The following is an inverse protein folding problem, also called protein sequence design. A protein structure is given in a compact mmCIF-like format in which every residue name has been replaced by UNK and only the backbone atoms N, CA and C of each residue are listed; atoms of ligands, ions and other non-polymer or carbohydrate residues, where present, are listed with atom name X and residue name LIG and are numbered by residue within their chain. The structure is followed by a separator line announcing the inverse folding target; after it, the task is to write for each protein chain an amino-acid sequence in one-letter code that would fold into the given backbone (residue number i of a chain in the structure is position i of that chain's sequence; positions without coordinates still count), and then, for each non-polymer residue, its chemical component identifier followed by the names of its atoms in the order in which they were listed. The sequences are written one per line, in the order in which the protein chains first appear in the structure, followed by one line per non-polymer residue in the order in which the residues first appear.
data_IF_038157896592
#
_entry.id   IF_038157896592
#
_cell.length_a   1.000
_cell.length_b   1.000
_cell.length_c   1.000
_cell.angle_alpha   90.00
_cell.angle_beta   90.00
_cell.angle_gamma   90.00
#
_symmetry.space_group_name_H-M   'P 1'
#
loop_
_entity.id
_entity.type
_entity.pdbx_description
1 polymer ?
#
# COMPACT_ATOMS: atom_id res chain seq x y z
N UNK A 1 -7.72 16.85 0.19
CA UNK A 1 -7.67 16.79 1.46
C UNK A 1 -7.04 17.15 2.49
N UNK A 2 -7.12 16.97 3.55
CA UNK A 2 -6.54 18.11 4.32
C UNK A 2 -5.43 16.88 4.98
N UNK A 3 -4.10 16.90 5.40
CA UNK A 3 -2.82 15.95 6.25
C UNK A 3 -3.76 15.62 7.29
N UNK A 4 -3.65 14.16 6.76
CA UNK A 4 -3.97 12.74 8.44
C UNK A 4 -3.15 13.33 9.52
N UNK A 5 -1.69 12.93 8.75
CA UNK A 5 -0.32 12.85 9.43
C UNK A 5 0.21 14.34 9.46
N UNK A 6 0.35 15.14 9.32
CA UNK A 6 0.56 16.95 9.06
C UNK A 6 1.54 16.43 8.45
N UNK A 7 1.69 16.29 7.24
CA UNK A 7 2.34 16.07 5.85
C UNK A 7 1.28 17.18 5.12
N UNK A 8 2.30 17.19 3.76
CA UNK A 8 2.00 18.30 2.89
C UNK A 8 1.15 17.16 1.76
N UNK A 9 0.02 17.77 1.46
CA UNK A 9 -0.62 16.98 0.33
C UNK A 9 -0.12 17.58 -0.64
N UNK A 10 0.12 16.18 -2.01
CA UNK A 10 0.49 16.26 -3.31
C UNK A 10 -0.46 15.36 -4.44
N UNK A 11 -1.11 16.19 -5.34
CA UNK A 11 -1.56 15.62 -6.05
C UNK A 11 -0.76 15.47 -7.20
N UNK A 12 -1.47 14.92 -8.71
CA UNK A 12 -1.49 14.54 -10.18
C UNK A 12 -2.12 13.83 -10.68
N UNK A 13 -2.49 13.77 -11.77
CA UNK A 13 -3.18 12.89 -12.83
C UNK A 13 -2.12 11.98 -13.94
N UNK A 14 -2.68 11.03 -13.95
CA UNK A 14 -1.51 10.02 -14.36
C UNK A 14 -2.64 9.08 -15.06
N UNK A 15 -2.62 8.42 -16.30
CA UNK A 15 -3.47 7.46 -16.98
C UNK A 15 -4.68 7.69 -16.76
N UNK A 16 -5.41 8.82 -16.43
CA UNK A 16 -6.59 8.91 -16.46
C UNK A 16 -7.07 8.33 -14.53
N UNK A 17 -5.92 8.40 -14.07
CA UNK A 17 -6.03 8.16 -12.36
C UNK A 17 -5.65 9.86 -11.91
N UNK A 18 -6.68 9.78 -11.31
CA UNK A 18 -6.55 11.23 -9.77
C UNK A 18 -5.66 10.31 -8.93
N UNK A 19 -4.44 11.00 -8.71
CA UNK A 19 -3.77 10.27 -7.44
C UNK A 19 -3.14 11.12 -6.60
N UNK A 20 -3.04 11.02 -5.22
CA UNK A 20 -2.85 11.90 -4.24
C UNK A 20 -1.99 11.35 -3.12
N UNK A 21 -1.64 11.93 -2.45
CA UNK A 21 -0.44 11.57 -1.22
C UNK A 21 -0.22 12.41 -0.31
N UNK A 22 -0.01 12.40 1.09
CA UNK A 22 0.67 12.92 1.56
C UNK A 22 1.44 12.43 2.33
N UNK A 23 2.99 13.31 2.18
CA UNK A 23 3.97 13.51 2.22
C UNK A 23 4.59 14.55 3.50
N UNK A 24 6.13 14.20 4.04
CA UNK A 24 6.59 14.76 5.30
C UNK A 24 8.06 14.36 5.02
N UNK A 25 8.68 15.44 3.93
CA UNK A 25 9.76 15.29 3.05
C UNK A 25 9.88 14.03 2.55
N UNK A 26 10.75 13.15 2.21
CA UNK A 26 11.27 11.64 1.52
C UNK A 26 9.88 11.18 2.06
N UNK A 27 9.06 10.95 3.68
CA UNK A 27 8.13 10.55 4.15
C UNK A 27 6.90 10.71 3.53
N UNK A 28 6.45 9.48 2.65
CA UNK A 28 5.10 9.18 2.25
C UNK A 28 3.75 8.42 3.08
N UNK A 29 2.66 8.55 3.98
CA UNK A 29 2.39 8.23 4.98
C UNK A 29 0.83 7.61 4.32
N UNK A 30 0.34 7.94 3.16
CA UNK A 30 -0.37 7.17 2.39
C UNK A 30 -0.33 7.41 0.68
N UNK A 31 -1.21 6.93 -0.06
CA UNK A 31 -1.14 7.16 -1.62
C UNK A 31 -2.54 6.94 -2.14
N UNK A 32 -3.65 7.96 -2.36
CA UNK A 32 -5.31 7.36 -3.12
C UNK A 32 -4.88 7.30 -4.77
N UNK A 33 -5.46 6.44 -5.01
CA UNK A 33 -6.09 6.54 -6.37
C UNK A 33 -7.35 6.49 -6.95
N UNK A 34 -7.88 7.39 -7.39
CA UNK A 34 -9.06 7.61 -7.77
C UNK A 34 -9.27 7.56 -9.85
N UNK A 35 -9.82 7.34 -10.16
CA UNK A 35 -10.17 6.73 -11.56
C UNK A 35 -11.12 8.11 -12.05
N UNK A 36 -10.85 8.65 -13.09
CA UNK A 36 -11.62 10.32 -13.07
C UNK A 36 -12.90 9.62 -13.76
N UNK A 37 -13.27 8.28 -13.72
CA UNK A 37 -15.05 8.50 -14.48
C UNK A 37 -15.41 7.14 -13.37
N UNK A 38 -15.00 7.02 -12.55
CA UNK A 38 -15.61 5.93 -11.06
C UNK A 38 -15.58 6.93 -9.76
N UNK A 39 -16.41 6.69 -8.73
CA UNK A 39 -16.04 7.26 -7.34
C UNK A 39 -15.64 6.27 -6.33
N UNK A 40 -15.12 5.18 -6.99
CA UNK A 40 -14.15 4.60 -6.65
C UNK A 40 -13.09 4.21 -6.41
N UNK A 41 -12.39 4.37 -5.41
CA UNK A 41 -11.17 4.75 -4.22
C UNK A 41 -9.90 3.40 -4.06
N UNK A 42 -8.96 3.71 -4.62
CA UNK A 42 -7.46 2.54 -4.31
C UNK A 42 -6.57 3.43 -3.65
N UNK A 43 -7.21 3.45 -1.91
CA UNK A 43 -5.82 3.91 -0.85
C UNK A 43 -4.93 2.62 -0.82
N UNK A 44 -3.64 2.82 -1.00
CA UNK A 44 -2.26 2.39 -0.97
C UNK A 44 -1.99 3.16 0.70
N UNK A 45 -1.63 2.24 1.80
CA UNK A 45 -1.04 2.91 2.42
C UNK A 45 0.13 1.60 3.10
N UNK A 46 0.91 2.76 2.73
CA UNK A 46 2.58 1.86 2.51
C UNK A 46 2.95 2.25 4.08
N UNK A 47 3.66 0.33 5.03
CA UNK A 47 4.07 0.76 6.00
C UNK A 47 5.47 1.90 6.03
N UNK A 48 5.63 2.10 5.17
CA UNK A 48 6.54 3.26 4.90
C UNK A 48 7.03 3.48 3.15
N UNK A 49 7.56 4.72 2.09
CA UNK A 49 7.27 3.97 0.83
C UNK A 49 8.33 4.40 0.65
N UNK A 50 8.73 2.99 -0.63
CA UNK A 50 8.98 2.63 -1.87
C UNK A 50 9.54 4.08 -3.00
N UNK A 51 9.42 3.38 -4.26
CA UNK A 51 10.04 4.59 -5.34
C UNK A 51 9.42 5.75 -5.13
N UNK A 52 8.33 6.24 -5.39
CA UNK A 52 7.79 7.47 -5.76
C UNK A 52 8.39 7.95 -4.44
N UNK A 53 8.93 9.29 -4.86
CA UNK A 53 9.65 10.43 -3.90
C UNK A 53 8.12 11.12 -3.47
N UNK A 54 8.88 12.21 -2.29
CA UNK A 54 8.11 13.37 -1.69
C UNK A 54 7.29 14.06 -2.36
N UNK A 55 7.80 14.80 -3.06
CA UNK A 55 7.68 15.53 -4.39
C UNK A 55 6.92 14.80 -5.64
N UNK A 56 6.54 13.78 -5.97
CA UNK A 56 6.24 12.43 -6.88
C UNK A 56 6.83 12.72 -8.26
N UNK A 57 8.20 13.34 -7.94
CA UNK A 57 9.06 13.54 -9.41
C UNK A 57 8.78 12.41 -10.40
N UNK A 58 8.87 11.00 -9.93
CA UNK A 58 8.93 9.79 -10.27
C UNK A 58 7.46 9.35 -10.44
N UNK A 59 7.06 9.98 -9.88
CA UNK A 59 5.29 9.43 -10.25
C UNK A 59 4.85 8.06 -11.53
N UNK A 60 5.51 8.41 -12.78
CA UNK A 60 5.77 7.96 -13.78
C UNK A 60 6.25 6.53 -13.82
N UNK A 61 7.27 6.74 -13.40
CA UNK A 61 8.03 5.31 -12.90
C UNK A 61 8.09 4.48 -12.09
N UNK A 62 6.88 5.05 -11.20
CA UNK A 62 6.44 4.21 -9.95
C UNK A 62 5.74 2.51 -10.25
N UNK A 63 6.55 1.26 -10.66
CA UNK A 63 6.01 0.40 -11.08
C UNK A 63 5.21 -0.28 -10.43
N UNK A 64 5.07 0.08 -8.75
CA UNK A 64 4.11 -1.05 -7.79
C UNK A 64 2.38 -0.01 -7.77
N UNK A 65 2.59 1.44 -8.03
CA UNK A 65 1.71 2.05 -7.96
C UNK A 65 1.12 1.76 -9.02
N UNK A 66 1.32 1.37 -10.91
CA UNK A 66 1.04 0.90 -12.31
C UNK A 66 0.47 0.01 -12.03
N UNK A 67 0.98 -1.15 -11.49
CA UNK A 67 1.00 -2.65 -11.46
C UNK A 67 -0.60 -2.58 -10.38
N UNK A 68 -0.97 -1.86 -9.05
CA UNK A 68 -1.83 -1.71 -8.41
C UNK A 68 -3.42 -1.16 -9.42
N UNK A 69 -2.97 0.10 -10.07
CA UNK A 69 -4.27 0.67 -10.76
C UNK A 69 -4.77 -0.36 -12.38
N UNK A 70 -3.62 -1.26 -12.43
CA UNK A 70 -3.90 -2.68 -13.94
C UNK A 70 -4.94 -3.29 -13.12
N UNK A 71 -4.46 -3.56 -11.76
CA UNK A 71 -5.09 -4.91 -11.44
C UNK A 71 -6.44 -4.54 -10.17
N UNK A 72 -6.10 -3.68 -9.67
CA UNK A 72 -7.42 -3.47 -8.67
C UNK A 72 -8.12 -1.94 -9.29
N UNK A 73 -7.98 -1.51 -10.36
CA UNK A 73 -8.51 -0.56 -11.13
C UNK A 73 -9.89 -1.07 -11.65
N UNK A 74 -10.05 -1.93 -11.48
CA UNK A 74 -11.02 -2.86 -12.85
C UNK A 74 -12.01 -3.35 -11.27
N UNK A 75 -12.04 -3.59 -9.87
CA UNK A 75 -12.66 -4.41 -8.83
C UNK A 75 -13.69 -3.87 -8.77
N UNK A 76 -14.04 -2.72 -8.77
CA UNK A 76 -15.42 -1.83 -8.48
C UNK A 76 -15.66 -1.72 -7.16
N UNK A 77 -15.17 -1.89 -6.33
CA UNK A 77 -14.95 -1.47 -4.94
C UNK A 77 -13.69 -0.64 -3.95
N UNK A 78 -14.13 0.01 -3.31
CA UNK A 78 -12.88 1.12 -2.90
C UNK A 78 -12.42 0.04 -2.07
N UNK A 79 -10.70 0.00 -1.90
CA UNK A 79 -9.59 -1.16 -1.87
C UNK A 79 -9.06 -0.25 -1.03
N UNK A 80 -8.49 -0.90 0.35
CA UNK A 80 -7.08 -0.80 1.10
C UNK A 80 -6.08 -1.87 0.45
N UNK A 81 -5.11 -1.03 -0.04
CA UNK A 81 -3.86 -2.05 -0.14
C UNK A 81 -2.57 -2.11 1.21
N UNK A 82 -2.57 -2.64 1.76
CA UNK A 82 -1.55 -2.76 2.45
C UNK A 82 0.31 -3.53 2.02
N UNK A 83 0.51 -2.17 1.92
CA UNK A 83 2.15 -2.45 0.93
C UNK A 83 3.07 -1.97 2.09
N UNK A 84 4.08 -3.38 2.08
CA UNK A 84 5.16 -2.56 2.86
C UNK A 84 6.05 -1.70 2.30
N UNK A 85 7.18 -1.96 1.79
CA UNK A 85 8.27 -1.01 1.09
C UNK A 85 8.78 0.02 2.71
N UNK A 86 10.13 0.94 2.43
CA UNK A 86 10.48 1.58 3.07
C UNK A 86 11.33 2.95 2.63
N UNK A 87 11.63 2.38 1.32
CA UNK A 87 12.20 3.37 0.44
C UNK A 87 12.10 3.43 -1.26
N UNK A 88 12.07 4.24 -1.86
CA UNK A 88 13.21 3.98 -2.70
C UNK A 88 14.42 3.76 -2.98
N UNK A 89 15.18 2.52 -2.38
CA UNK A 89 16.49 2.21 -1.76
C UNK A 89 16.47 0.88 -2.59
N UNK A 90 17.55 0.15 -3.87
CA UNK A 90 18.11 -1.09 -4.00
C UNK A 90 18.34 -2.17 -2.59
N UNK A 91 18.47 -1.33 -1.86
CA UNK A 91 19.33 -2.54 -0.34
C UNK A 91 18.32 -2.53 0.68
N UNK A 92 18.01 -3.53 1.33
CA UNK A 92 16.93 -3.83 2.52
C UNK A 92 16.93 -2.91 4.01
N UNK A 93 19.20 -2.78 4.54
CA UNK A 93 19.23 -2.80 5.20
C UNK A 93 18.88 -0.88 5.94
N UNK A 94 18.96 0.03 5.11
CA UNK A 94 18.39 1.16 5.13
C UNK A 94 16.94 1.48 5.56
N UNK A 95 16.00 0.62 4.85
CA UNK A 95 14.55 0.57 5.55
C UNK A 95 14.08 0.87 6.56
N UNK A 96 14.46 -0.66 7.57
CA UNK A 96 13.93 -0.37 8.78
C UNK A 96 14.48 -0.11 9.99
N UNK A 97 15.81 0.95 10.00
CA UNK A 97 16.84 1.12 10.58
C UNK A 97 16.11 2.59 11.17
N UNK A 98 15.07 2.97 10.79
CA UNK A 98 14.66 4.51 11.20
C UNK A 98 13.08 4.28 12.22
N UNK A 99 12.70 3.16 12.52
CA UNK A 99 11.09 2.76 12.77
C UNK A 99 11.38 3.48 14.36
N UNK A 100 11.83 3.50 14.96
CA UNK A 100 11.79 3.96 16.66
C UNK A 100 12.06 5.18 17.10
N UNK A 101 12.80 6.09 15.83
CA UNK A 101 12.98 7.40 15.70
C UNK A 101 11.23 8.16 15.11
N UNK A 102 10.84 7.34 14.46
CA UNK A 102 10.10 8.29 13.92
C UNK A 102 8.76 7.77 14.41
N UNK A 103 8.10 6.47 15.06
CA UNK A 103 7.29 6.21 15.36
C UNK A 103 7.02 6.55 17.01
N UNK A 104 8.10 7.13 17.83
CA UNK A 104 8.30 7.94 18.89
C UNK A 104 7.42 8.89 18.91
N UNK A 105 7.04 9.83 18.30
CA UNK A 105 6.33 10.93 18.06
C UNK A 105 5.05 11.00 16.83
N UNK A 106 4.98 10.18 16.14
CA UNK A 106 4.00 10.16 15.35
C UNK A 106 2.81 8.95 15.40
N UNK A 107 0.96 9.46 15.30
CA UNK A 107 0.40 8.54 15.02
C UNK A 107 0.60 7.54 13.57
N UNK A 108 0.11 6.24 13.76
CA UNK A 108 0.31 5.14 12.31
C UNK A 108 -1.18 5.65 11.81
N UNK A 109 -1.11 5.67 10.68
CA UNK A 109 -1.60 6.10 9.55
C UNK A 109 -3.15 5.18 9.41
N UNK A 110 -2.55 4.10 10.17
CA UNK A 110 -3.51 2.84 9.99
C UNK A 110 -4.37 2.84 10.96
N UNK A 111 -4.30 4.17 12.17
CA UNK A 111 -5.21 4.28 13.29
C UNK A 111 -6.79 5.43 12.47
N UNK A 112 -5.76 5.70 11.33
CA UNK A 112 -7.18 6.80 10.82
C UNK A 112 -7.55 5.86 9.79
N UNK A 113 -7.20 4.74 9.60
CA UNK A 113 -8.00 3.99 8.50
C UNK A 113 -9.61 4.22 8.48
N UNK A 114 -10.24 4.22 9.59
CA UNK A 114 -11.87 4.67 9.68
C UNK A 114 -12.18 6.01 8.84
N UNK A 115 -11.04 6.85 8.63
CA UNK A 115 -11.29 8.07 7.75
C UNK A 115 -11.40 7.90 6.83
N UNK A 116 -11.32 6.77 5.99
CA UNK A 116 -11.61 6.37 4.72
C UNK A 116 -12.45 5.99 4.41
N UNK A 117 -13.16 5.75 3.35
CA UNK A 117 -14.48 4.67 3.19
C UNK A 117 -13.29 3.66 2.08
N UNK A 118 -13.92 2.11 2.65
CA UNK A 118 -13.42 1.64 2.22
C UNK A 118 -13.93 -0.07 2.37
N UNK A 119 -14.16 -0.75 1.23
CA UNK A 119 -15.00 -2.15 1.27
C UNK A 119 -14.30 -3.21 1.38
N UNK A 120 -12.69 -3.25 1.30
CA UNK A 120 -11.98 -4.18 1.88
C UNK A 120 -10.69 -4.17 1.62
N UNK A 121 -9.32 -4.84 2.69
CA UNK A 121 -8.28 -4.45 2.11
C UNK A 121 -7.34 -6.02 1.57
N UNK A 122 -6.69 -5.75 1.04
CA UNK A 122 -5.59 -6.62 0.92
C UNK A 122 -3.98 -6.39 1.52
N UNK A 123 -3.53 -7.37 2.14
CA UNK A 123 -2.17 -7.48 2.59
C UNK A 123 -1.12 -7.33 0.80
N UNK A 124 -0.38 -6.72 0.24
CA UNK A 124 0.43 -6.71 -0.98
C UNK A 124 1.77 -6.33 -0.26
N UNK A 125 2.40 -7.17 0.47
CA UNK A 125 3.75 -6.43 1.26
C UNK A 125 5.00 -7.00 0.98
N UNK A 126 5.13 -8.38 0.59
CA UNK A 126 6.02 -9.20 0.50
C UNK A 126 6.27 -10.46 1.22
N UNK A 127 7.58 -10.98 1.61
CA UNK A 127 8.39 -11.71 2.72
C UNK A 127 9.43 -10.51 3.64
N UNK A 128 8.85 -9.79 3.52
CA UNK A 128 9.74 -8.63 4.55
C UNK A 128 10.34 -9.43 5.93
N UNK A 129 9.38 -10.08 6.52
CA UNK A 129 9.04 -10.66 7.63
C UNK A 129 9.98 -11.93 7.67
N UNK A 130 10.61 -12.42 6.68
CA UNK A 130 11.59 -13.54 6.58
C UNK A 130 13.05 -12.72 6.60
N UNK A 131 13.55 -11.40 6.81
CA UNK A 131 14.49 -10.79 7.03
C UNK A 131 15.11 -10.94 8.73
N UNK A 132 15.75 -11.85 8.59
CA UNK A 132 16.40 -12.08 10.02
C UNK A 132 16.79 -10.97 10.78
N UNK A 133 17.47 -9.65 10.42
CA UNK A 133 17.95 -8.93 11.32
C UNK A 133 16.37 -8.05 11.43
N UNK A 134 15.36 -7.97 10.73
CA UNK A 134 13.98 -7.39 11.24
C UNK A 134 12.82 -8.00 11.38
N UNK A 135 12.93 -9.27 11.19
CA UNK A 135 11.72 -9.94 11.63
C UNK A 135 10.44 -9.56 12.54
N UNK A 136 11.60 -9.55 13.95
CA UNK A 136 10.90 -8.80 15.25
C UNK A 136 9.95 -7.59 14.75
N UNK A 137 10.25 -6.50 14.58
CA UNK A 137 9.84 -5.35 14.07
C UNK A 137 8.99 -5.61 13.03
N UNK A 138 8.97 -5.87 12.13
CA UNK A 138 7.89 -6.48 11.41
C UNK A 138 6.77 -7.28 11.61
N UNK A 139 7.39 -8.09 12.06
CA UNK A 139 6.20 -8.83 12.46
C UNK A 139 4.91 -8.32 13.92
N UNK A 140 5.99 -7.44 14.46
CA UNK A 140 5.09 -6.76 15.53
C UNK A 140 3.79 -5.99 14.58
N UNK A 141 4.71 -5.18 14.00
CA UNK A 141 3.99 -3.95 13.12
C UNK A 141 2.69 -4.91 12.04
N UNK A 142 3.34 -6.18 11.66
CA UNK A 142 1.99 -6.85 11.13
C UNK A 142 0.89 -6.96 11.85
N UNK A 143 1.35 -7.72 13.09
CA UNK A 143 0.17 -8.45 14.23
C UNK A 143 -0.76 -6.95 14.53
N UNK A 144 -0.01 -5.62 14.70
CA UNK A 144 -0.79 -4.17 15.24
C UNK A 144 -1.62 -4.06 13.96
N UNK A 145 -1.87 -4.01 12.55
CA UNK A 145 -2.16 -3.56 11.65
C UNK A 145 -3.54 -4.73 11.71
N UNK A 146 -3.37 -6.37 11.55
CA UNK A 146 -4.04 -7.06 11.26
C UNK A 146 -4.91 -7.49 12.73
N UNK A 147 -4.38 -6.62 13.90
CA UNK A 147 -5.54 -6.13 15.08
C UNK A 147 -6.63 -5.52 14.85
N UNK A 148 -5.55 -3.65 14.40
CA UNK A 148 -6.93 -2.68 13.91
C UNK A 148 -7.80 -3.29 12.61
N UNK A 149 -7.48 -4.19 11.55
CA UNK A 149 -8.28 -4.56 10.86
C UNK A 149 -9.25 -5.82 11.05
N UNK A 150 -9.26 -6.03 12.01
CA UNK A 150 -9.61 -7.58 12.74
C UNK A 150 -10.99 -7.30 12.07
N UNK A 151 -11.68 -6.64 11.94
CA UNK A 151 -13.30 -6.52 11.58
C UNK A 151 -13.80 -6.32 10.25
N UNK A 152 -12.95 -5.83 9.45
CA UNK A 152 -12.45 -5.73 8.30
C UNK A 152 -12.60 -6.82 7.32
N UNK A 153 -12.73 -6.71 5.78
CA UNK A 153 -12.94 -7.78 5.12
C UNK A 153 -11.07 -8.01 4.43
N UNK A 154 -10.73 -8.65 4.61
CA UNK A 154 -9.28 -9.49 3.85
C UNK A 154 -10.04 -10.12 2.36
N UNK A 155 -9.55 -9.70 1.53
CA UNK A 155 -9.26 -10.29 0.06
C UNK A 155 -8.26 -10.95 0.34
N UNK A 156 -7.55 -12.38 0.18
CA UNK A 156 -6.79 -13.00 0.08
C UNK A 156 -6.39 -13.32 -1.04
N UNK A 157 -4.95 -12.98 -1.39
CA UNK A 157 -4.87 -12.75 -2.92
C UNK A 157 -3.30 -13.92 -2.77
N UNK A 158 -2.61 -14.88 -3.66
CA UNK A 158 -1.95 -15.64 -4.27
C UNK A 158 -0.41 -15.52 -3.08
N UNK A 159 -0.49 -16.10 -2.39
CA UNK A 159 0.79 -16.13 -1.24
C UNK A 159 2.25 -16.27 -1.84
N UNK A 160 3.33 -16.72 -1.33
CA UNK A 160 4.36 -17.26 -1.30
C UNK A 160 4.51 -18.32 -0.49
N UNK A 161 5.51 -19.04 -0.98
CA UNK A 161 5.81 -20.64 -0.49
C UNK A 161 5.80 -20.39 0.84
N UNK A 162 6.34 -19.93 1.70
CA UNK A 162 6.34 -19.47 3.23
C UNK A 162 5.05 -18.55 3.75
N UNK A 163 3.98 -18.46 2.92
CA UNK A 163 2.53 -18.33 3.32
C UNK A 163 2.11 -16.52 3.39
N UNK A 164 3.74 -16.02 2.85
CA UNK A 164 3.60 -14.26 3.23
C UNK A 164 3.12 -13.65 1.90
N UNK A 165 2.27 -12.79 1.95
CA UNK A 165 1.72 -12.32 1.08
C UNK A 165 2.90 -11.53 -0.06
N UNK A 166 2.04 -11.72 -1.43
CA UNK A 166 3.07 -11.15 -2.30
C UNK A 166 2.97 -9.94 -2.68
N UNK A 167 3.82 -8.71 -2.91
CA UNK A 167 4.57 -7.94 -3.25
C UNK A 167 3.81 -7.60 -4.76
N UNK A 168 3.61 -6.28 -5.09
CA UNK A 168 2.39 -6.28 -6.18
C UNK A 168 3.46 -6.48 -7.96
N UNK A 169 5.08 -6.11 -7.29
CA UNK A 169 6.19 -6.63 -8.48
C UNK A 169 6.28 -8.44 -8.55
N UNK A 170 6.02 -8.98 -7.40
CA UNK A 170 5.79 -10.16 -8.16
C UNK A 170 4.82 -10.75 -8.70
N UNK A 171 3.66 -10.28 -8.44
CA UNK A 171 2.43 -10.42 -9.64
C UNK A 171 2.38 -10.12 -10.99
N UNK A 172 3.25 -9.08 -11.24
CA UNK A 172 4.54 -9.47 -12.64
C UNK A 172 5.00 -9.95 -12.99
N UNK A 173 6.45 -10.09 -12.00
CA UNK A 173 7.10 -11.28 -12.59
C UNK A 173 6.42 -12.62 -12.90
N UNK A 174 5.74 -13.03 -11.73
CA UNK A 174 4.90 -14.45 -12.24
C UNK A 174 3.62 -13.99 -12.94
N UNK A 175 3.20 -13.33 -13.62
CA UNK A 175 2.17 -13.40 -14.85
C UNK A 175 0.50 -13.45 -13.91
N UNK A 176 0.96 -13.26 -12.72
CA UNK A 176 -0.42 -13.31 -11.44
C UNK A 176 -1.49 -12.52 -12.14
N UNK A 177 -1.40 -11.52 -12.40
CA UNK A 177 -2.68 -10.38 -12.83
C UNK A 177 -3.62 -10.54 -13.33
N UNK A 178 -3.83 -11.67 -14.17
CA UNK A 178 -5.19 -11.91 -14.58
C UNK A 178 -5.84 -12.63 -13.64
N UNK A 179 -5.52 -13.81 -12.91
CA UNK A 179 -5.73 -14.77 -11.92
C UNK A 179 -6.08 -13.36 -10.61
N UNK A 180 -5.24 -12.78 -10.28
CA UNK A 180 -5.62 -11.39 -9.12
C UNK A 180 -7.31 -10.70 -9.86
N UNK A 181 -6.79 -10.31 -10.97
CA UNK A 181 -8.17 -9.31 -11.65
C UNK A 181 -9.54 -10.60 -11.46
N UNK A 182 -9.29 -11.82 -11.67
CA UNK A 182 -10.45 -12.45 -11.32
C UNK A 182 -10.66 -13.12 -10.24
N UNK A 183 -9.76 -12.88 -9.33
CA UNK A 183 -10.08 -13.12 -7.77
C UNK A 183 -11.00 -11.79 -7.11
N UNK A 184 -10.54 -10.85 -7.52
CA UNK A 184 -11.40 -9.87 -7.35
C UNK A 184 -12.37 -8.70 -7.85
N UNK A 185 -12.71 -9.90 -9.28
CA UNK A 185 -14.23 -9.85 -9.86
C UNK A 185 -15.42 -10.31 -9.39
N UNK A 186 -14.85 -11.41 -8.80
CA UNK A 186 -16.03 -12.36 -7.91
C UNK A 186 -16.09 -11.62 -6.72
N UNK A 187 -15.43 -10.43 -6.17
CA UNK A 187 -15.94 -9.88 -4.65
C UNK A 187 -16.80 -8.71 -5.13
N UNK A 188 -17.10 -8.90 -7.12
CA UNK A 188 -17.90 -7.20 -7.25
C UNK A 188 -19.13 -7.56 -6.90
N UNK A 189 -19.61 -8.87 -7.12
CA UNK A 189 -21.03 -9.58 -7.34
C UNK A 189 -21.97 -10.04 -6.13
N UNK A 190 -20.83 -9.46 -4.84
CA UNK A 190 -21.52 -9.81 -3.61
C UNK A 190 -21.83 -8.76 -2.99
#
# INVERSE_FOLDING_TARGET
MNPIMGGNIYSATLDGWEISWESQKEYRHWCIQKKSNNNRTLLVIMFNPGSLSGDGKNLSGDTTLRILREVCGNAGFNQVILNLFDYANPQTAPLFSNWEKRDLNSNLIFEHLSEFKYDNYIMAYGSYQSDLLYEKDILERINLIQNMLKKDKEIELPRNQNGTPKHPTVWQRQKLKPDITRILSKYREN
#
